data_IF_419704666786
#
_entry.id   IF_419704666786
#
_cell.length_a   1.000
_cell.length_b   1.000
_cell.length_c   1.000
_cell.angle_alpha   90.00
_cell.angle_beta   90.00
_cell.angle_gamma   90.00
#
_symmetry.space_group_name_H-M   'P 1'
#
loop_
_entity.id
_entity.type
_entity.pdbx_description
1 polymer ?
#
# COMPACT_ATOMS: atom_id res chain seq x y z
N UNK A 1 11.60 17.52 2.46
CA UNK A 1 11.43 16.14 3.03
C UNK A 1 9.99 15.46 2.54
N UNK A 2 10.42 14.07 2.34
CA UNK A 2 9.22 13.12 2.05
C UNK A 2 9.41 11.55 3.39
N UNK A 3 8.29 11.64 3.24
CA UNK A 3 8.01 10.42 4.28
C UNK A 3 7.54 9.54 3.33
N UNK A 4 8.17 8.23 3.15
CA UNK A 4 7.05 6.79 2.64
C UNK A 4 7.37 6.01 3.89
N UNK A 5 5.93 5.57 3.72
CA UNK A 5 5.76 4.58 4.49
C UNK A 5 5.29 3.29 3.75
N UNK A 6 5.33 1.98 3.61
CA UNK A 6 4.60 1.23 2.57
C UNK A 6 4.28 1.93 1.40
N UNK A 7 2.61 1.66 1.07
CA UNK A 7 2.54 2.33 -0.51
C UNK A 7 2.14 4.29 0.01
N UNK A 8 2.42 4.35 1.40
CA UNK A 8 1.78 5.97 0.85
C UNK A 8 3.30 6.68 1.09
N UNK A 9 2.63 7.99 0.21
CA UNK A 9 3.76 8.97 0.40
C UNK A 9 3.46 10.37 0.39
N UNK A 10 3.66 10.72 1.65
CA UNK A 10 3.54 12.25 2.00
C UNK A 10 4.54 13.15 2.27
N UNK A 11 4.69 14.52 2.07
CA UNK A 11 6.12 15.42 2.98
C UNK A 11 5.30 15.43 4.17
N UNK A 12 4.58 15.08 5.04
CA UNK A 12 4.48 15.10 6.09
C UNK A 12 3.43 13.93 7.11
N UNK A 13 4.38 13.23 8.12
CA UNK A 13 3.62 12.40 8.75
C UNK A 13 2.19 12.30 9.24
N UNK A 14 1.63 13.16 9.40
CA UNK A 14 0.09 13.34 10.10
C UNK A 14 -0.35 12.84 8.98
N UNK A 15 -0.07 13.33 7.89
CA UNK A 15 -1.40 12.79 6.39
C UNK A 15 -0.96 10.86 6.05
N UNK A 16 0.36 10.74 6.26
CA UNK A 16 0.79 8.82 6.50
C UNK A 16 -0.32 8.72 7.69
N UNK A 17 -0.33 8.97 8.75
CA UNK A 17 -1.05 8.53 9.53
C UNK A 17 -2.75 8.38 9.54
N UNK A 18 -3.11 9.41 8.81
CA UNK A 18 -4.59 9.71 8.94
C UNK A 18 -4.93 8.82 7.39
N UNK A 19 -4.13 8.31 6.35
CA UNK A 19 -4.29 7.56 5.62
C UNK A 19 -4.24 5.97 5.48
N UNK A 20 -3.36 5.85 6.53
CA UNK A 20 -3.10 4.74 7.78
C UNK A 20 -4.80 4.24 8.51
N UNK A 21 -5.55 5.16 8.96
CA UNK A 21 -6.53 5.06 9.39
C UNK A 21 -7.47 5.03 8.82
N UNK A 22 -7.76 5.56 7.34
CA UNK A 22 -8.63 5.57 6.52
C UNK A 22 -8.41 4.22 5.75
N UNK A 23 -7.12 3.86 5.54
CA UNK A 23 -7.06 2.56 5.11
C UNK A 23 -7.47 0.93 5.99
N UNK A 24 -7.31 1.37 7.30
CA UNK A 24 -7.49 0.13 7.78
C UNK A 24 -9.30 0.60 8.39
N UNK A 25 -9.84 1.76 7.48
CA UNK A 25 -11.85 1.64 7.89
C UNK A 25 -12.08 1.19 6.49
N UNK A 26 -11.49 0.88 5.36
CA UNK A 26 -11.52 1.05 4.53
C UNK A 26 -12.22 2.22 3.27
N UNK A 27 -12.08 2.97 3.85
CA UNK A 27 -12.48 4.75 3.12
C UNK A 27 -12.11 4.87 1.73
N UNK A 28 -10.72 4.02 1.60
CA UNK A 28 -10.13 4.70 0.08
C UNK A 28 -10.54 3.63 -0.59
N UNK A 29 -10.71 4.71 -1.90
CA UNK A 29 -11.11 4.17 -3.10
C UNK A 29 -10.15 3.09 -3.35
N UNK A 30 -10.81 1.63 -3.13
CA UNK A 30 -9.72 1.11 -3.96
C UNK A 30 -9.78 1.00 -5.32
N UNK A 31 -8.56 0.46 -6.62
CA UNK A 31 -8.50 0.47 -7.86
C UNK A 31 -10.00 -0.49 -8.30
N UNK A 32 -10.64 -0.26 -9.47
CA UNK A 32 -11.93 -0.95 -9.42
C UNK A 32 -11.14 -2.39 -10.48
N UNK A 33 -9.77 -2.90 -10.33
CA UNK A 33 -9.48 -3.89 -11.11
C UNK A 33 -8.85 -5.04 -9.46
N UNK A 34 -8.66 -3.87 -8.63
CA UNK A 34 -8.02 -4.74 -7.27
C UNK A 34 -9.28 -4.85 -5.87
N UNK A 35 -10.31 -5.19 -6.14
CA UNK A 35 -11.08 -4.68 -4.96
C UNK A 35 -11.65 -6.03 -4.44
N UNK A 36 -10.66 -7.16 -4.78
CA UNK A 36 -11.10 -8.48 -4.62
C UNK A 36 -9.90 -8.98 -3.59
N UNK A 37 -8.96 -8.52 -3.36
CA UNK A 37 -8.02 -8.61 -2.60
C UNK A 37 -7.48 -7.86 -1.33
N UNK A 38 -8.16 -7.31 -0.32
CA UNK A 38 -8.13 -6.89 0.50
C UNK A 38 -6.24 -6.71 1.48
N UNK A 39 -5.34 -5.82 0.73
CA UNK A 39 -3.92 -5.93 1.65
C UNK A 39 -3.65 -5.32 2.83
N UNK A 40 -3.91 -5.79 4.44
CA UNK A 40 -4.07 -5.10 5.36
C UNK A 40 -2.34 -4.12 5.45
N UNK A 41 -2.62 -3.38 6.58
CA UNK A 41 -1.49 -3.02 6.96
C UNK A 41 -0.39 -3.58 8.05
N UNK A 42 0.66 -3.09 7.31
CA UNK A 42 2.03 -4.21 8.12
C UNK A 42 2.12 -3.46 9.88
N UNK A 43 2.27 -4.06 10.81
CA UNK A 43 2.93 -3.70 11.99
C UNK A 43 4.16 -3.10 12.15
N UNK A 44 5.09 -3.48 11.48
CA UNK A 44 6.17 -2.96 11.51
C UNK A 44 6.12 -1.90 10.15
N UNK A 45 7.15 -0.72 10.63
CA UNK A 45 7.26 0.14 9.28
C UNK A 45 8.25 -0.67 8.43
N UNK A 46 7.99 -0.52 7.32
CA UNK A 46 8.09 -1.72 6.04
C UNK A 46 9.33 -0.36 5.20
N UNK A 47 10.28 -0.32 5.99
CA UNK A 47 11.58 -0.31 5.57
C UNK A 47 11.20 -1.04 4.09
N UNK A 48 11.75 -0.56 2.88
CA UNK A 48 11.28 -1.61 1.66
C UNK A 48 12.66 -2.35 2.06
N UNK A 49 12.68 -3.31 2.45
CA UNK A 49 13.39 -4.61 2.26
C UNK A 49 12.82 -4.87 1.26
N UNK A 50 13.36 -4.71 -0.04
CA UNK A 50 12.88 -5.46 -1.32
C UNK A 50 12.29 -6.95 -1.15
N UNK A 51 10.73 -6.73 -1.22
CA UNK A 51 9.83 -7.92 -1.23
C UNK A 51 10.70 -8.59 -1.95
N UNK A 52 10.95 -9.93 -1.94
CA UNK A 52 11.43 -10.81 -3.12
C UNK A 52 11.02 -11.25 -3.98
N UNK A 53 11.07 -10.86 -5.27
CA UNK A 53 10.16 -9.87 -6.35
C UNK A 53 8.93 -11.24 -5.96
N UNK A 54 7.60 -10.72 -6.24
CA UNK A 54 6.71 -10.84 -6.67
C UNK A 54 6.53 -10.83 -8.00
N UNK A 55 7.12 -11.98 -8.34
CA UNK A 55 7.31 -12.04 -10.24
C UNK A 55 5.77 -11.44 -10.38
N UNK A 56 5.99 -10.64 -11.72
CA UNK A 56 4.41 -10.17 -12.04
C UNK A 56 4.77 -11.84 -12.43
N UNK A 57 3.14 -12.85 -12.35
CA UNK A 57 2.83 -14.11 -12.76
C UNK A 57 2.34 -13.09 -14.16
N UNK A 58 2.94 -13.82 -15.41
CA UNK A 58 2.65 -13.18 -16.93
C UNK A 58 0.92 -13.66 -16.89
N UNK A 59 0.33 -12.45 -16.59
CA UNK A 59 -1.57 -12.77 -16.67
C UNK A 59 -1.73 -12.48 -17.82
N UNK A 60 -1.94 -13.68 -18.45
CA UNK A 60 -1.60 -14.40 -19.75
C UNK A 60 -1.82 -13.88 -21.21
N UNK A 61 -1.57 -14.45 -22.08
CA UNK A 61 -1.67 -13.39 -23.42
C UNK A 61 -3.15 -14.21 -23.95
N UNK A 62 -3.88 -13.13 -24.79
CA UNK A 62 -4.40 -12.49 -25.99
C UNK A 62 -4.14 -12.19 -27.41
#
# INVERSE_FOLDING_TARGET
PRVIWWNFVHSKQERIDQAKADWKAGRMALPAEDDVEFIPLPDVPSTPEPAPAAKPEPTHPV
#
